data_IF_856425983593
#
_entry.id   IF_856425983593
#
_cell.length_a   1.000
_cell.length_b   1.000
_cell.length_c   1.000
_cell.angle_alpha   90.00
_cell.angle_beta   90.00
_cell.angle_gamma   90.00
#
_symmetry.space_group_name_H-M   'P 1'
#
loop_
_entity.id
_entity.type
_entity.pdbx_description
1 polymer ?
#
# COMPACT_ATOMS: atom_id res chain seq x y z
N UNK A 1 23.86 12.47 12.87
CA UNK A 1 22.56 12.56 12.50
C UNK A 1 22.03 13.28 11.33
N UNK A 2 21.21 12.67 10.19
CA UNK A 2 21.35 13.04 8.97
C UNK A 2 20.75 14.30 9.31
N UNK A 3 20.44 15.27 8.54
CA UNK A 3 19.68 16.81 8.61
C UNK A 3 18.48 16.44 7.51
N UNK A 4 18.02 15.76 7.86
CA UNK A 4 16.60 15.01 7.33
C UNK A 4 15.51 15.79 7.52
N UNK A 5 15.64 17.21 7.90
CA UNK A 5 14.77 18.23 8.03
C UNK A 5 14.18 19.00 7.44
N UNK A 6 13.20 19.07 6.40
CA UNK A 6 12.58 19.80 5.62
C UNK A 6 13.54 21.28 5.93
N UNK A 7 14.10 22.35 4.89
CA UNK A 7 14.45 23.44 5.17
C UNK A 7 12.99 24.62 5.22
N UNK A 8 13.14 25.48 6.47
CA UNK A 8 12.24 26.59 6.59
C UNK A 8 11.86 27.33 5.71
N UNK A 9 10.38 27.15 5.22
CA UNK A 9 9.28 27.61 4.48
C UNK A 9 9.62 29.09 4.13
N UNK A 10 10.54 29.03 2.83
CA UNK A 10 10.67 30.70 2.28
C UNK A 10 9.35 31.15 1.56
N UNK A 11 8.40 32.11 2.08
CA UNK A 11 7.09 32.47 1.85
C UNK A 11 7.46 33.10 0.38
N UNK A 12 8.79 33.83 0.14
CA UNK A 12 8.92 34.34 -1.12
C UNK A 12 9.70 34.14 -2.04
N UNK A 13 10.01 32.53 -1.79
CA UNK A 13 10.57 31.72 -2.78
C UNK A 13 9.15 30.45 -2.97
N UNK A 14 8.44 30.53 -3.18
CA UNK A 14 6.69 30.40 -2.80
C UNK A 14 6.71 30.62 -4.60
N UNK A 15 6.24 29.62 -5.63
CA UNK A 15 5.78 29.87 -6.54
C UNK A 15 4.51 30.95 -7.27
N UNK A 16 3.97 31.42 -6.01
CA UNK A 16 2.78 32.32 -5.39
C UNK A 16 3.50 33.22 -4.75
N UNK A 17 3.19 34.87 -5.19
CA UNK A 17 3.13 35.99 -4.35
C UNK A 17 2.59 35.87 -3.53
N UNK A 18 3.23 36.63 -1.91
CA UNK A 18 2.70 36.47 -0.50
C UNK A 18 1.79 37.68 -0.09
N UNK A 19 0.63 37.31 -0.13
CA UNK A 19 -0.88 37.99 0.08
C UNK A 19 -0.41 39.04 1.60
N UNK A 20 -0.41 40.07 1.04
CA UNK A 20 -0.08 41.33 2.47
C UNK A 20 -0.64 42.45 1.55
N UNK A 21 -0.41 43.34 2.51
CA UNK A 21 -0.49 45.39 2.50
C UNK A 21 -0.14 45.78 0.89
N UNK A 22 0.84 45.47 0.98
CA UNK A 22 1.36 46.05 -0.58
C UNK A 22 1.41 45.12 -1.90
N UNK A 23 0.35 43.45 -1.66
CA UNK A 23 0.58 43.03 -2.56
C UNK A 23 -1.46 42.62 -2.64
N UNK A 24 -2.74 43.54 -3.12
CA UNK A 24 -3.76 43.31 -3.16
C UNK A 24 -3.97 42.37 -3.73
N UNK A 25 -5.22 41.52 -2.95
CA UNK A 25 -5.77 40.60 -4.00
C UNK A 25 -6.46 40.78 -5.28
N UNK A 26 -5.79 40.90 -6.02
CA UNK A 26 -6.17 41.27 -7.46
C UNK A 26 -5.97 39.23 -7.80
N UNK A 27 -6.28 39.43 -9.10
CA UNK A 27 -6.04 38.33 -10.10
C UNK A 27 -5.22 37.05 -9.61
N UNK A 28 -4.57 37.32 -8.83
CA UNK A 28 -3.45 36.02 -8.61
C UNK A 28 -3.47 34.90 -7.50
N UNK A 29 -5.01 35.49 -7.01
CA UNK A 29 -6.07 34.45 -7.27
C UNK A 29 -6.69 33.91 -8.04
N UNK A 30 -6.30 32.60 -8.58
CA UNK A 30 -6.65 31.90 -9.65
C UNK A 30 -8.44 31.54 -8.40
N UNK A 31 -9.00 32.12 -9.52
CA UNK A 31 -10.09 31.70 -9.15
C UNK A 31 -10.72 30.62 -9.47
N UNK A 32 -11.08 29.64 -8.46
CA UNK A 32 -10.68 28.15 -8.51
C UNK A 32 -11.37 28.36 -10.20
N UNK A 33 -10.83 27.04 -10.75
CA UNK A 33 -11.32 27.04 -12.21
C UNK A 33 -12.68 26.62 -11.98
N UNK A 34 -13.47 26.48 -10.88
CA UNK A 34 -14.90 25.92 -10.90
C UNK A 34 -15.29 27.15 -10.85
N UNK A 35 -15.34 28.12 -10.91
CA UNK A 35 -16.14 29.78 -11.26
C UNK A 35 -16.20 30.51 -12.16
N UNK A 36 -15.59 29.98 -13.50
CA UNK A 36 -15.61 30.81 -15.02
C UNK A 36 -16.23 29.94 -16.17
N UNK A 37 -16.04 28.48 -16.19
CA UNK A 37 -16.86 27.70 -17.00
C UNK A 37 -17.08 26.40 -16.18
N UNK A 38 -18.07 25.64 -16.43
CA UNK A 38 -18.15 23.97 -16.20
C UNK A 38 -17.25 23.25 -16.94
N UNK A 39 -17.10 23.99 -18.29
CA UNK A 39 -16.09 22.94 -19.12
C UNK A 39 -14.36 22.92 -18.52
N UNK A 40 -14.28 23.99 -18.56
CA UNK A 40 -13.26 24.38 -17.61
C UNK A 40 -12.63 24.10 -16.44
N UNK A 41 -14.10 24.03 -15.40
CA UNK A 41 -13.62 23.49 -14.56
C UNK A 41 -13.35 21.77 -14.59
N UNK A 42 -14.48 21.12 -15.40
CA UNK A 42 -13.95 19.55 -15.62
C UNK A 42 -12.88 19.11 -16.35
N UNK A 43 -12.20 20.23 -17.34
CA UNK A 43 -10.60 19.85 -18.03
C UNK A 43 -9.40 20.01 -16.89
N UNK A 44 -9.83 21.09 -16.15
CA UNK A 44 -9.03 21.11 -15.36
C UNK A 44 -8.83 20.07 -13.77
N UNK A 45 -10.25 19.14 -13.33
CA UNK A 45 -10.30 18.28 -12.62
C UNK A 45 -10.01 17.52 -13.12
N UNK A 46 -10.25 16.66 -14.80
CA UNK A 46 -9.40 15.53 -15.39
C UNK A 46 -7.55 15.70 -14.80
N UNK A 47 -7.05 17.21 -15.79
CA UNK A 47 -5.80 17.59 -15.90
C UNK A 47 -5.05 17.17 -14.29
N UNK A 48 -5.56 17.38 -13.31
CA UNK A 48 -5.34 16.90 -11.87
C UNK A 48 -5.33 15.68 -11.46
N UNK A 49 -6.30 15.04 -12.00
CA UNK A 49 -6.66 13.75 -11.61
C UNK A 49 -5.34 12.58 -12.31
N UNK A 50 -5.04 13.08 -13.52
CA UNK A 50 -3.81 12.63 -14.44
C UNK A 50 -2.36 12.62 -13.51
N UNK A 51 -2.26 14.33 -13.30
CA UNK A 51 -0.66 14.83 -12.45
C UNK A 51 -0.81 14.17 -11.30
N UNK A 52 -1.95 13.89 -10.16
CA UNK A 52 -1.42 13.11 -9.12
C UNK A 52 -1.09 11.93 -9.73
N UNK A 53 -1.43 10.94 -10.33
CA UNK A 53 -1.44 9.76 -10.38
C UNK A 53 0.11 9.53 -11.34
N UNK A 54 0.25 10.40 -12.27
CA UNK A 54 1.75 10.79 -12.51
C UNK A 54 2.82 10.97 -11.68
N UNK A 55 2.69 11.72 -10.92
CA UNK A 55 3.54 12.14 -9.50
C UNK A 55 3.74 11.00 -8.54
N UNK A 56 3.00 10.40 -8.47
CA UNK A 56 3.26 8.97 -7.75
C UNK A 56 3.86 8.24 -8.73
N UNK A 57 3.82 7.67 -9.47
CA UNK A 57 5.10 6.79 -10.17
C UNK A 57 6.37 7.76 -10.41
N UNK A 58 6.35 8.97 -10.66
CA UNK A 58 7.81 9.71 -10.49
C UNK A 58 8.40 9.84 -9.01
N UNK A 59 7.45 9.59 -7.97
CA UNK A 59 8.25 9.05 -6.48
C UNK A 59 8.54 7.95 -6.67
N UNK A 60 8.59 7.01 -7.66
CA UNK A 60 8.97 5.68 -6.93
C UNK A 60 10.72 5.66 -6.86
N UNK A 61 11.36 6.19 -8.05
CA UNK A 61 12.89 5.68 -7.57
C UNK A 61 13.80 6.69 -5.89
N UNK A 62 12.82 7.68 -5.57
CA UNK A 62 12.88 8.04 -4.14
C UNK A 62 12.25 7.17 -3.23
N UNK A 63 10.91 6.65 -3.41
CA UNK A 63 9.79 5.86 -2.34
C UNK A 63 11.03 4.31 -2.18
N UNK A 64 12.28 3.82 -3.59
CA UNK A 64 12.99 2.79 -3.40
C UNK A 64 13.98 3.47 -2.48
N UNK A 65 14.56 4.20 -3.00
CA UNK A 65 15.76 4.93 -2.35
C UNK A 65 15.26 5.02 -0.29
N UNK A 66 14.64 5.56 -0.20
CA UNK A 66 14.29 5.83 0.94
C UNK A 66 13.79 5.14 2.25
N UNK A 67 13.50 4.26 1.32
CA UNK A 67 12.01 2.94 1.50
C UNK A 67 13.05 1.44 1.79
N UNK A 68 14.58 1.84 1.13
CA UNK A 68 15.30 0.65 1.15
C UNK A 68 14.58 -0.93 0.30
N UNK A 69 13.74 -0.09 -1.07
CA UNK A 69 13.01 -1.29 -1.68
C UNK A 69 11.64 -0.93 -1.16
N UNK A 70 10.23 -1.37 -2.32
CA UNK A 70 9.49 -1.21 -2.16
C UNK A 70 8.74 -2.15 -1.21
N UNK A 71 9.11 -3.40 -0.96
CA UNK A 71 8.66 -4.57 -0.32
C UNK A 71 9.53 -5.36 0.36
N UNK A 72 9.26 -5.99 1.47
CA UNK A 72 10.00 -6.92 2.24
C UNK A 72 9.85 -7.71 2.34
N UNK A 73 10.33 -8.74 2.12
CA UNK A 73 10.44 -10.28 2.54
C UNK A 73 10.77 -10.87 3.92
N UNK A 74 9.73 -11.20 4.51
CA UNK A 74 10.79 -12.39 5.66
C UNK A 74 9.90 -14.00 5.33
N UNK A 75 10.53 -15.09 6.17
CA UNK A 75 10.06 -16.21 6.68
C UNK A 75 10.71 -17.10 5.17
N UNK A 76 9.76 -18.54 4.60
CA UNK A 76 10.84 -19.42 3.68
C UNK A 76 10.52 -18.92 1.88
N UNK A 77 11.68 -19.47 1.75
CA UNK A 77 11.63 -19.02 -0.23
C UNK A 77 10.74 -19.88 -0.91
N UNK A 78 11.04 -21.19 -0.50
CA UNK A 78 9.79 -22.15 -1.33
C UNK A 78 8.85 -22.18 -0.19
N UNK A 79 8.08 -20.84 0.38
CA UNK A 79 6.82 -21.10 1.26
C UNK A 79 5.44 -21.21 0.23
N UNK A 80 4.54 -22.14 -0.01
CA UNK A 80 3.26 -22.20 -0.88
C UNK A 80 2.52 -21.70 -0.31
N UNK A 81 2.13 -20.37 0.89
CA UNK A 81 1.51 -19.37 1.80
C UNK A 81 2.29 -17.94 1.96
N UNK A 82 1.78 -17.09 1.72
CA UNK A 82 2.49 -15.85 1.59
C UNK A 82 1.30 -15.46 2.32
N UNK A 83 1.92 -13.67 3.23
CA UNK A 83 0.75 -13.02 3.76
C UNK A 83 1.03 -11.69 2.82
N UNK A 84 0.68 -10.84 2.51
CA UNK A 84 0.56 -9.79 1.80
C UNK A 84 0.03 -8.48 2.70
N UNK A 85 0.51 -7.69 3.37
CA UNK A 85 0.49 -6.55 4.45
C UNK A 85 0.93 -5.74 4.22
N UNK A 86 0.44 -4.66 5.14
CA UNK A 86 1.07 -3.15 5.11
C UNK A 86 0.68 -2.62 6.48
N UNK A 87 1.79 -2.00 7.07
CA UNK A 87 1.98 -1.34 8.28
C UNK A 87 1.69 -1.50 9.53
N UNK A 88 1.03 -2.29 10.50
CA UNK A 88 1.19 -3.00 11.65
C UNK A 88 0.65 -4.22 11.19
N UNK A 89 0.05 -4.55 10.62
CA UNK A 89 -0.54 -6.34 10.22
C UNK A 89 0.38 -6.78 9.82
N UNK A 90 1.60 -6.23 9.81
CA UNK A 90 2.54 -6.97 9.22
C UNK A 90 3.51 -7.64 10.25
N UNK A 91 3.65 -7.02 11.13
CA UNK A 91 4.42 -7.58 12.51
C UNK A 91 3.40 -8.45 13.47
N UNK A 92 1.64 -8.95 13.18
CA UNK A 92 1.12 -9.81 13.18
C UNK A 92 1.29 -10.97 12.41
N UNK A 93 1.21 -10.69 10.97
CA UNK A 93 1.90 -11.81 10.17
C UNK A 93 2.82 -12.38 10.08
N UNK A 94 3.95 -11.58 10.68
CA UNK A 94 5.13 -12.37 10.99
C UNK A 94 5.14 -12.95 12.62
N UNK A 95 4.65 -12.67 13.22
CA UNK A 95 4.02 -13.69 14.95
C UNK A 95 3.72 -14.96 14.07
N UNK A 96 2.26 -15.10 13.58
CA UNK A 96 1.32 -15.74 12.57
C UNK A 96 2.32 -16.58 11.84
N UNK A 97 3.37 -16.19 11.07
CA UNK A 97 3.88 -17.04 10.42
C UNK A 97 5.02 -17.94 11.00
N UNK A 98 5.88 -17.58 12.31
CA UNK A 98 6.35 -17.88 13.27
C UNK A 98 5.86 -19.15 13.84
N UNK A 99 4.42 -18.97 14.01
CA UNK A 99 3.62 -20.39 14.45
C UNK A 99 3.25 -21.46 13.37
N UNK A 100 3.12 -21.13 12.02
CA UNK A 100 2.83 -21.89 11.43
C UNK A 100 4.12 -22.43 11.21
N UNK A 101 5.70 -22.26 11.30
CA UNK A 101 6.77 -22.39 10.72
C UNK A 101 7.21 -23.55 12.16
N UNK A 102 6.79 -23.11 13.52
CA UNK A 102 6.38 -24.41 14.27
C UNK A 102 5.64 -25.80 14.10
N UNK A 103 4.64 -25.09 13.56
CA UNK A 103 3.66 -26.64 13.25
C UNK A 103 4.31 -27.11 11.71
N UNK A 104 5.41 -26.62 10.92
CA UNK A 104 6.19 -27.03 9.63
C UNK A 104 5.88 -26.57 8.41
N UNK A 105 5.04 -25.62 8.67
CA UNK A 105 4.34 -25.32 7.69
C UNK A 105 5.24 -23.74 7.45
N UNK A 106 5.47 -24.20 5.88
CA UNK A 106 6.46 -23.27 5.08
C UNK A 106 5.45 -21.64 4.48
N UNK A 107 5.92 -20.84 5.24
CA UNK A 107 4.86 -19.83 4.80
C UNK A 107 6.08 -18.48 4.95
N UNK A 108 5.69 -17.58 4.25
CA UNK A 108 6.21 -16.30 3.49
C UNK A 108 5.42 -14.79 4.26
N UNK A 109 6.02 -13.48 4.90
CA UNK A 109 5.35 -12.25 4.97
C UNK A 109 5.90 -11.64 4.16
N UNK A 110 5.02 -10.95 3.01
CA UNK A 110 5.79 -9.66 1.83
C UNK A 110 4.84 -8.59 2.63
N UNK A 111 5.68 -8.05 2.98
CA UNK A 111 5.10 -6.51 3.71
C UNK A 111 5.37 -5.29 2.28
N UNK A 112 4.67 -4.63 2.27
CA UNK A 112 4.41 -3.34 1.20
C UNK A 112 5.09 -2.20 1.99
N UNK A 113 6.06 -1.81 1.86
CA UNK A 113 6.31 -0.74 2.50
C UNK A 113 6.09 0.69 1.46
N UNK A 114 5.27 0.64 0.59
CA UNK A 114 4.68 1.53 0.01
C UNK A 114 3.49 1.13 -0.57
N UNK A 115 2.55 1.64 -0.44
CA UNK A 115 0.68 1.47 -1.23
C UNK A 115 0.73 2.48 -2.63
N UNK A 116 1.42 3.61 -2.62
CA UNK A 116 1.76 4.59 -3.95
C UNK A 116 2.82 5.06 -4.09
N UNK A 117 3.32 4.62 -4.84
CA UNK A 117 3.28 3.96 -5.84
C UNK A 117 3.16 2.56 -5.42
N UNK A 118 1.96 1.94 -6.26
CA UNK A 118 1.74 0.42 -5.98
C UNK A 118 3.13 -0.69 -6.16
N UNK A 119 3.62 -1.47 -5.52
CA UNK A 119 4.59 -2.22 -6.31
C UNK A 119 4.46 -3.65 -6.69
N UNK A 120 3.88 -3.16 -7.82
CA UNK A 120 3.08 -4.79 -8.62
C UNK A 120 4.29 -5.35 -9.40
N UNK A 121 5.33 -5.44 -9.54
CA UNK A 121 6.09 -6.30 -10.39
C UNK A 121 7.08 -6.59 -9.12
N UNK A 122 7.20 -6.04 -8.03
CA UNK A 122 7.74 -6.34 -6.74
C UNK A 122 7.20 -7.97 -6.12
N UNK A 123 5.76 -7.16 -5.62
CA UNK A 123 4.79 -8.04 -5.16
C UNK A 123 4.51 -9.28 -5.96
N UNK A 124 4.62 -9.11 -7.32
CA UNK A 124 4.90 -10.59 -8.73
C UNK A 124 5.88 -11.21 -7.83
N UNK A 125 6.77 -10.86 -8.19
CA UNK A 125 7.63 -11.65 -8.06
C UNK A 125 7.86 -12.17 -6.54
N UNK A 126 8.08 -11.28 -5.79
CA UNK A 126 7.94 -12.09 -4.33
C UNK A 126 6.71 -13.16 -4.13
N UNK A 127 5.55 -13.30 -4.90
CA UNK A 127 4.48 -14.11 -4.74
C UNK A 127 4.66 -15.60 -5.67
N UNK A 128 6.10 -15.08 -6.32
CA UNK A 128 6.24 -16.68 -7.50
C UNK A 128 5.81 -18.01 -6.56
N UNK A 129 5.20 -19.22 -7.15
CA UNK A 129 5.35 -19.92 -6.35
C UNK A 129 4.00 -20.07 -5.65
N UNK A 130 3.68 -19.37 -4.98
CA UNK A 130 2.86 -19.02 -3.72
C UNK A 130 1.41 -19.35 -4.48
N UNK A 131 0.72 -20.53 -3.68
CA UNK A 131 -0.33 -20.90 -3.74
C UNK A 131 -1.55 -20.54 -3.16
N UNK A 132 -1.11 -19.88 -1.90
CA UNK A 132 -2.47 -19.29 -1.17
C UNK A 132 -2.10 -17.42 -0.98
N UNK A 133 -2.31 -16.76 -1.05
CA UNK A 133 -2.71 -15.31 -0.74
C UNK A 133 -3.46 -14.97 0.55
N UNK A 134 -2.90 -15.07 1.82
CA UNK A 134 -3.74 -14.20 3.24
C UNK A 134 -3.21 -12.56 3.09
N UNK A 135 -4.92 -11.69 2.75
CA UNK A 135 -4.77 -10.41 3.43
C UNK A 135 -4.95 -9.54 4.45
N UNK A 136 -4.52 -9.76 5.52
CA UNK A 136 -4.46 -9.33 6.55
C UNK A 136 -4.87 -7.78 6.60
N UNK A 137 -5.77 -7.11 6.71
CA UNK A 137 -6.16 -5.57 7.12
C UNK A 137 -6.39 -5.27 8.34
N UNK A 138 -6.19 -3.92 8.65
CA UNK A 138 -7.26 -2.98 9.49
C UNK A 138 -8.52 -2.63 8.82
N UNK A 139 -8.85 -2.38 7.24
CA UNK A 139 -9.90 -2.50 7.01
C UNK A 139 -10.78 -2.96 6.54
N UNK A 140 -11.90 -2.88 6.88
CA UNK A 140 -12.92 -3.47 6.50
C UNK A 140 -13.75 -3.68 5.57
N UNK A 141 -13.57 -2.88 4.23
CA UNK A 141 -13.71 -2.80 3.27
C UNK A 141 -12.61 -3.41 2.42
N UNK A 142 -11.79 -4.05 2.99
CA UNK A 142 -10.73 -5.00 2.18
C UNK A 142 -9.90 -3.98 1.11
N UNK A 143 -9.57 -3.03 1.63
CA UNK A 143 -8.48 -1.49 0.35
C UNK A 143 -7.73 -2.53 -0.34
N UNK A 144 -6.46 -3.11 0.47
CA UNK A 144 -5.17 -4.00 0.72
C UNK A 144 -5.50 -5.17 -0.73
N UNK A 145 -6.22 -6.16 0.08
CA UNK A 145 -7.09 -7.15 -0.60
C UNK A 145 -7.48 -6.72 -2.01
N UNK A 146 -8.30 -5.71 -2.28
CA UNK A 146 -8.69 -5.45 -3.63
C UNK A 146 -7.14 -4.63 -4.99
N UNK A 147 -6.84 -4.25 -4.21
CA UNK A 147 -5.08 -4.10 -5.07
C UNK A 147 -4.71 -5.50 -5.12
N UNK A 148 -4.47 -6.09 -3.99
CA UNK A 148 -3.77 -7.21 -4.62
C UNK A 148 -4.30 -8.17 -5.69
N UNK A 149 -5.59 -8.32 -5.54
CA UNK A 149 -6.48 -9.05 -6.43
C UNK A 149 -6.09 -8.34 -7.75
N UNK A 150 -5.91 -6.62 -7.86
CA UNK A 150 -6.02 -6.08 -9.13
C UNK A 150 -4.74 -6.41 -9.74
N UNK A 151 -3.56 -6.13 -8.89
CA UNK A 151 -2.31 -6.60 -9.18
C UNK A 151 -1.88 -8.25 -9.64
N UNK A 152 -2.13 -8.63 -9.14
CA UNK A 152 -2.54 -10.54 -9.16
C UNK A 152 -3.09 -11.09 -10.41
N UNK A 153 -4.49 -10.27 -11.25
CA UNK A 153 -5.40 -10.43 -11.89
C UNK A 153 -4.67 -10.72 -13.18
N UNK A 154 -5.17 -12.39 -14.05
CA UNK A 154 -4.29 -12.71 -15.27
C UNK A 154 -2.83 -13.11 -14.90
N UNK A 155 -2.09 -13.04 -13.89
CA UNK A 155 -0.54 -12.51 -13.63
C UNK A 155 -0.08 -14.05 -12.67
N UNK A 156 -1.31 -14.10 -12.05
CA UNK A 156 -0.84 -15.23 -10.44
C UNK A 156 -2.22 -16.26 -10.65
N UNK A 157 -1.98 -17.78 -10.62
CA UNK A 157 -3.17 -18.12 -10.13
C UNK A 157 -3.41 -18.88 -8.41
N UNK A 158 -2.43 -17.86 -7.65
CA UNK A 158 -2.74 -18.20 -6.41
C UNK A 158 -4.15 -17.39 -5.70
N UNK A 159 -5.07 -18.32 -4.80
CA UNK A 159 -5.74 -18.08 -4.24
C UNK A 159 -6.06 -16.98 -3.61
N UNK A 160 -6.23 -16.05 -3.73
CA UNK A 160 -6.38 -15.08 -2.61
C UNK A 160 -7.44 -15.09 -1.13
N UNK A 161 -6.84 -14.84 -0.59
CA UNK A 161 -7.84 -14.78 0.82
C UNK A 161 -7.98 -13.36 1.13
N UNK A 162 -8.64 -12.70 1.65
CA UNK A 162 -9.13 -11.07 2.23
C UNK A 162 -9.27 -11.33 3.26
N UNK A 163 -8.84 -12.13 4.45
CA UNK A 163 -8.98 -12.36 5.24
C UNK A 163 -8.18 -12.33 6.33
N UNK A 164 -7.75 -12.06 8.01
CA UNK A 164 -8.99 -11.43 8.49
C UNK A 164 -8.80 -9.71 7.87
N UNK A 165 -10.24 -9.63 8.59
CA UNK A 165 -10.57 -8.10 7.93
C UNK A 165 -11.03 -7.47 10.23
N UNK A 166 -10.03 -6.85 10.58
CA UNK A 166 -10.91 -6.34 11.58
C UNK A 166 -10.60 -5.20 11.48
N UNK A 167 -12.48 -4.11 12.48
CA UNK A 167 -12.73 -3.06 11.92
C UNK A 167 -11.02 -2.25 12.95
N UNK A 168 -10.74 -1.10 12.21
CA UNK A 168 -9.75 -0.35 12.83
C UNK A 168 -10.65 0.40 14.32
N UNK A 169 -9.45 0.32 15.20
CA UNK A 169 -9.38 0.24 16.81
C UNK A 169 -9.80 -0.88 17.53
N UNK A 170 -9.58 -2.38 16.74
CA UNK A 170 -9.32 -3.51 17.31
C UNK A 170 -7.76 -3.82 16.96
N UNK A 171 -6.97 -4.14 17.72
CA UNK A 171 -5.96 -4.83 17.46
C UNK A 171 -6.18 -6.58 17.06
N UNK A 172 -5.22 -7.22 15.61
CA UNK A 172 -5.10 -7.91 14.54
C UNK A 172 -5.08 -8.97 15.67
N UNK A 173 -5.09 -9.83 16.44
CA UNK A 173 -4.17 -10.69 17.05
C UNK A 173 -3.54 -11.82 15.88
N UNK A 174 -2.53 -12.62 16.15
CA UNK A 174 -1.99 -13.64 15.21
C UNK A 174 -3.01 -15.22 15.25
N UNK A 175 -3.67 -15.33 16.20
CA UNK A 175 -4.65 -16.60 16.36
C UNK A 175 -5.65 -16.37 15.37
N UNK A 176 -6.37 -14.44 15.12
CA UNK A 176 -7.07 -14.93 13.69
C UNK A 176 -6.55 -14.59 12.35
N UNK A 177 -5.18 -14.72 12.31
CA UNK A 177 -4.58 -14.94 11.29
C UNK A 177 -4.18 -16.42 11.37
N UNK A 178 -3.85 -16.80 11.51
CA UNK A 178 -3.54 -18.76 12.14
C UNK A 178 -4.59 -19.56 11.69
N UNK A 179 -6.35 -19.05 12.44
CA UNK A 179 -7.44 -19.28 12.08
C UNK A 179 -8.05 -19.30 10.56
N UNK A 180 -7.91 -18.45 10.09
CA UNK A 180 -7.86 -18.53 8.28
C UNK A 180 -6.91 -19.45 7.99
N UNK A 181 -5.93 -19.39 8.02
CA UNK A 181 -5.19 -20.08 7.39
C UNK A 181 -5.21 -21.91 7.77
N UNK A 182 -5.76 -22.28 8.65
CA UNK A 182 -6.26 -23.40 8.79
C UNK A 182 -7.42 -23.53 8.78
N UNK A 183 -8.61 -23.26 8.52
CA UNK A 183 -9.36 -23.28 8.02
C UNK A 183 -9.85 -23.15 6.44
N UNK A 184 -8.52 -22.57 5.85
CA UNK A 184 -8.41 -22.88 4.73
C UNK A 184 -7.31 -23.83 3.69
N UNK A 185 -6.72 -23.96 4.41
CA UNK A 185 -5.46 -24.76 3.89
C UNK A 185 -5.32 -26.17 4.42
N UNK A 186 -6.66 -26.53 5.55
CA UNK A 186 -6.78 -27.91 6.75
C UNK A 186 -6.23 -28.86 6.13
N UNK A 187 -4.99 -29.55 6.61
CA UNK A 187 -3.88 -30.05 6.24
C UNK A 187 -4.95 -31.67 6.11
N UNK A 188 -5.72 -31.59 6.82
CA UNK A 188 -6.21 -32.96 7.33
C UNK A 188 -7.35 -33.34 6.17
N UNK A 189 -7.69 -32.47 4.82
CA UNK A 189 -8.40 -32.57 3.82
C UNK A 189 -7.22 -32.92 2.31
N UNK A 190 -6.77 -33.45 2.36
CA UNK A 190 -5.39 -34.15 1.39
C UNK A 190 -5.93 -33.50 -0.11
N UNK A 191 -4.54 -33.29 -0.58
CA UNK A 191 -4.57 -33.11 -1.99
C UNK A 191 -4.91 -34.61 -2.64
#
# INVERSE_FOLDING_TARGET
>A
ADDIALMPYDPYKAPLPAIDSETPPGRFLRDPFVMKSNYISYATHASWQFEVRSAVERSRPYAEHFLNGLVHVTGTEDAEIAFVTCGTASNQAKEAERELMKLGIKSKVVKLRTIRPFPEKELLAALEGVKHVFVPEFNVVGWLDKEVRTALYGKSDAEIVGAPRVGGGMSMPAEAILKEVMEKVNPGKGA
#
